data_IF_779300727762
#
_entry.id   IF_779300727762
#
_cell.length_a   1.000
_cell.length_b   1.000
_cell.length_c   1.000
_cell.angle_alpha   90.00
_cell.angle_beta   90.00
_cell.angle_gamma   90.00
#
_symmetry.space_group_name_H-M   'P 1'
#
loop_
_entity.id
_entity.type
_entity.pdbx_description
1 polymer ?
#
# COMPACT_ATOMS: atom_id res chain seq x y z
N UNK A 1 -22.66 -18.37 -16.36
CA UNK A 1 -23.76 -17.22 -16.55
C UNK A 1 -24.97 -17.52 -15.19
N UNK A 2 -25.48 -18.29 -14.94
CA UNK A 2 -26.12 -18.90 -13.41
C UNK A 2 -25.50 -18.82 -12.38
N UNK A 3 -24.07 -19.12 -11.88
CA UNK A 3 -23.51 -19.25 -11.23
C UNK A 3 -23.59 -17.82 -10.47
N UNK A 4 -22.87 -16.74 -11.23
CA UNK A 4 -22.29 -15.49 -11.21
C UNK A 4 -23.88 -14.95 -10.64
N UNK A 5 -24.68 -15.12 -10.98
CA UNK A 5 -26.19 -14.28 -10.82
C UNK A 5 -26.56 -14.58 -9.26
N UNK A 6 -26.51 -15.96 -9.26
CA UNK A 6 -27.00 -16.52 -7.58
C UNK A 6 -26.03 -15.87 -6.35
N UNK A 7 -24.78 -16.21 -6.97
CA UNK A 7 -23.61 -15.59 -5.80
C UNK A 7 -23.55 -14.11 -5.67
N UNK A 8 -24.01 -13.57 -6.57
CA UNK A 8 -24.23 -11.87 -6.41
C UNK A 8 -25.98 -11.55 -5.89
N UNK A 9 -26.70 -12.28 -6.27
CA UNK A 9 -27.79 -12.53 -5.02
C UNK A 9 -27.77 -12.49 -3.95
N UNK A 10 -27.03 -13.80 -3.44
CA UNK A 10 -26.65 -14.09 -2.31
C UNK A 10 -26.37 -13.12 -1.32
N UNK A 11 -25.53 -12.30 -1.71
CA UNK A 11 -24.53 -11.58 -1.40
C UNK A 11 -25.78 -9.80 -1.04
N UNK A 12 -26.36 -9.61 -2.17
CA UNK A 12 -27.00 -8.63 -2.28
C UNK A 12 -28.19 -8.23 -1.22
N UNK A 13 -28.93 -9.73 -1.65
CA UNK A 13 -30.18 -9.70 -0.61
C UNK A 13 -30.41 -9.29 1.04
N UNK A 14 -29.28 -9.82 1.57
CA UNK A 14 -29.10 -9.68 2.93
C UNK A 14 -29.00 -8.15 3.21
N UNK A 15 -28.11 -7.20 2.13
CA UNK A 15 -27.68 -6.16 2.60
C UNK A 15 -28.84 -4.88 1.67
N UNK A 16 -30.37 -5.49 1.25
CA UNK A 16 -31.39 -4.64 0.84
C UNK A 16 -32.17 -3.47 1.96
N UNK A 17 -32.30 -4.13 3.08
CA UNK A 17 -32.73 -3.43 4.21
C UNK A 17 -32.15 -2.17 4.38
N UNK A 18 -30.30 -2.43 4.75
CA UNK A 18 -29.49 -1.68 4.20
C UNK A 18 -29.33 -0.39 3.73
N UNK A 19 -29.58 -1.10 2.45
CA UNK A 19 -29.52 -0.08 0.85
C UNK A 19 -30.90 1.00 1.21
N UNK A 20 -32.52 0.13 1.67
CA UNK A 20 -32.98 0.96 1.75
C UNK A 20 -33.19 2.14 2.53
N UNK A 21 -32.42 2.09 3.84
CA UNK A 21 -32.54 2.79 4.73
C UNK A 21 -31.57 3.41 4.79
N UNK A 22 -30.13 3.22 4.18
CA UNK A 22 -29.53 4.36 3.57
C UNK A 22 -30.04 4.94 2.28
N UNK A 23 -30.80 4.68 1.60
CA UNK A 23 -31.06 5.48 0.41
C UNK A 23 -32.48 6.24 0.97
N UNK A 24 -33.26 5.91 2.16
CA UNK A 24 -34.22 6.95 2.85
C UNK A 24 -33.17 8.38 3.39
N UNK A 25 -32.40 7.86 4.10
CA UNK A 25 -31.41 8.57 4.56
C UNK A 25 -30.84 9.93 3.65
N UNK A 26 -30.09 9.21 2.83
CA UNK A 26 -29.33 9.93 2.04
C UNK A 26 -30.30 11.39 1.15
N UNK A 27 -31.23 10.77 0.52
CA UNK A 27 -32.26 11.25 -0.14
C UNK A 27 -32.97 12.59 0.76
N UNK A 28 -33.46 12.28 1.86
CA UNK A 28 -33.45 12.91 2.92
C UNK A 28 -32.66 14.24 3.72
N UNK A 29 -31.45 13.88 3.24
CA UNK A 29 -30.23 14.61 3.37
C UNK A 29 -29.69 14.69 5.14
N UNK A 30 -30.36 13.43 5.72
CA UNK A 30 -30.71 12.92 7.38
C UNK A 30 -28.77 12.70 7.48
N UNK A 31 -28.02 12.62 6.61
CA UNK A 31 -26.49 11.86 6.87
C UNK A 31 -25.71 12.60 6.58
N UNK A 32 -24.59 12.71 7.62
CA UNK A 32 -23.42 13.75 7.58
C UNK A 32 -22.81 13.63 6.25
N UNK A 33 -22.83 12.43 5.77
CA UNK A 33 -21.97 11.70 4.07
C UNK A 33 -23.01 12.69 2.81
N UNK A 34 -24.04 12.64 3.23
CA UNK A 34 -24.77 12.47 2.14
C UNK A 34 -24.35 14.75 1.40
N UNK A 35 -23.81 15.44 2.50
CA UNK A 35 -22.94 16.69 2.06
C UNK A 35 -21.70 16.56 0.73
N UNK A 36 -20.97 15.52 1.33
CA UNK A 36 -19.86 15.27 0.56
C UNK A 36 -19.67 13.89 -0.90
N UNK A 37 -20.74 13.45 -0.49
CA UNK A 37 -20.75 12.09 -1.14
C UNK A 37 -22.01 11.97 -2.05
N UNK A 38 -21.97 11.02 -3.16
CA UNK A 38 -22.98 10.95 -4.37
C UNK A 38 -24.06 9.41 -3.36
N UNK A 39 -24.86 9.54 -3.87
CA UNK A 39 -25.64 8.30 -3.55
C UNK A 39 -25.46 7.10 -3.99
N UNK A 40 -25.05 6.91 -4.70
CA UNK A 40 -24.44 5.42 -5.32
C UNK A 40 -22.75 5.34 -3.85
N UNK A 41 -21.95 6.13 -3.96
CA UNK A 41 -20.95 6.23 -3.05
C UNK A 41 -21.39 6.06 -1.61
N UNK A 42 -22.40 6.49 -0.77
CA UNK A 42 -22.79 6.09 -0.10
C UNK A 42 -23.42 4.83 0.47
N UNK A 43 -23.83 4.19 -0.81
CA UNK A 43 -24.32 3.14 -0.34
C UNK A 43 -22.99 2.03 -0.52
N UNK A 44 -22.21 1.98 -1.44
CA UNK A 44 -20.65 1.29 -1.27
C UNK A 44 -20.10 1.32 0.49
N UNK A 45 -20.24 2.35 0.45
CA UNK A 45 -19.39 2.55 1.66
C UNK A 45 -20.20 1.58 2.91
N UNK A 46 -21.45 1.69 3.10
CA UNK A 46 -22.20 1.63 3.73
C UNK A 46 -22.56 -0.12 3.49
N UNK A 47 -22.26 -1.05 2.37
CA UNK A 47 -21.95 -2.30 2.15
C UNK A 47 -20.67 -2.66 2.43
N UNK A 48 -19.50 -1.96 2.44
CA UNK A 48 -18.07 -2.09 3.18
C UNK A 48 -18.07 -2.36 4.32
N UNK A 49 -18.94 -1.57 5.40
CA UNK A 49 -18.73 -1.81 6.44
C UNK A 49 -19.23 -2.74 7.24
N UNK A 50 -20.74 -3.48 6.21
CA UNK A 50 -20.83 -4.65 6.75
C UNK A 50 -19.78 -5.87 6.15
N UNK A 51 -19.67 -5.75 5.35
CA UNK A 51 -18.50 -6.87 4.52
C UNK A 51 -17.26 -6.80 5.48
N UNK A 52 -16.87 -6.11 6.10
CA UNK A 52 -15.58 -5.99 7.05
C UNK A 52 -15.87 -5.94 8.67
N UNK A 53 -16.92 -5.81 8.52
CA UNK A 53 -17.24 -6.25 10.28
C UNK A 53 -18.76 -7.72 10.22
N UNK A 54 -18.33 -8.48 9.83
CA UNK A 54 -19.06 -9.43 9.72
C UNK A 54 -19.88 -10.16 11.25
N UNK A 55 -21.00 -10.84 11.92
CA UNK A 55 -21.51 -10.75 12.62
C UNK A 55 -21.01 -12.06 13.01
N UNK A 56 -21.00 -12.60 12.06
CA UNK A 56 -20.10 -14.42 12.47
C UNK A 56 -18.92 -14.41 11.57
N UNK A 57 -17.77 -13.67 12.09
CA UNK A 57 -16.34 -13.85 11.56
C UNK A 57 -16.04 -15.24 10.73
N UNK A 58 -15.15 -14.90 9.90
CA UNK A 58 -14.97 -16.01 8.96
C UNK A 58 -12.82 -16.40 9.42
N UNK A 59 -12.35 -17.83 9.10
CA UNK A 59 -11.40 -18.20 9.72
C UNK A 59 -10.45 -17.33 8.27
N UNK A 60 -9.49 -17.11 9.00
CA UNK A 60 -8.15 -15.98 8.18
C UNK A 60 -8.10 -17.21 6.66
N UNK A 61 -7.98 -18.25 6.60
CA UNK A 61 -7.86 -19.34 5.91
C UNK A 61 -8.81 -18.73 4.70
N UNK A 62 -10.09 -18.73 5.26
CA UNK A 62 -11.55 -18.62 4.31
C UNK A 62 -11.02 -17.30 3.94
N UNK A 63 -11.29 -16.10 4.44
CA UNK A 63 -11.19 -14.72 4.04
C UNK A 63 -9.79 -14.95 2.63
N UNK A 64 -8.86 -15.48 3.14
CA UNK A 64 -7.82 -15.51 2.03
C UNK A 64 -7.97 -15.62 1.33
N UNK A 65 -8.76 -17.44 0.84
CA UNK A 65 -9.36 -17.38 -0.29
C UNK A 65 -10.42 -17.16 -0.74
N UNK A 66 -11.41 -15.71 -0.84
CA UNK A 66 -12.29 -15.40 -0.96
C UNK A 66 -10.99 -14.14 -1.79
N UNK A 67 -10.17 -13.46 -0.85
CA UNK A 67 -9.41 -11.96 -1.32
C UNK A 67 -8.67 -12.47 -2.81
N UNK A 68 -8.05 -13.66 -2.04
CA UNK A 68 -6.95 -13.82 -3.51
C UNK A 68 -7.63 -14.91 -4.90
N UNK A 69 -9.04 -14.64 -5.18
CA UNK A 69 -9.46 -15.07 -5.83
C UNK A 69 -9.14 -14.06 -7.38
N UNK A 70 -8.22 -15.36 -8.00
CA UNK A 70 -8.32 -14.53 -9.56
C UNK A 70 -9.24 -14.48 -10.15
N UNK A 71 -10.04 -13.04 -10.83
CA UNK A 71 -11.73 -12.91 -11.46
C UNK A 71 -11.43 -13.19 -12.71
N UNK A 72 -9.91 -13.39 -13.71
CA UNK A 72 -9.55 -13.56 -14.41
C UNK A 72 -9.20 -12.02 -15.65
N UNK A 73 -8.83 -11.81 -16.56
CA UNK A 73 -8.35 -11.28 -17.29
C UNK A 73 -9.05 -10.62 -18.35
N UNK A 74 -9.79 -9.60 -18.92
CA UNK A 74 -10.28 -8.95 -19.69
C UNK A 74 -10.02 -7.76 -20.49
N UNK A 75 -10.27 -7.22 -21.28
CA UNK A 75 -10.27 -6.37 -22.04
C UNK A 75 -9.18 -5.37 -22.21
N UNK A 76 -9.23 -3.82 -21.67
CA UNK A 76 -8.11 -3.19 -21.84
C UNK A 76 -6.66 -3.03 -20.81
N UNK A 77 -6.11 -4.32 -20.88
CA UNK A 77 -5.23 -4.78 -20.13
C UNK A 77 -4.35 -5.67 -20.90
N UNK A 78 -3.20 -5.28 -20.93
CA UNK A 78 -2.13 -6.26 -20.85
C UNK A 78 -1.81 -6.91 -19.49
N UNK A 79 -1.60 -8.37 -19.33
CA UNK A 79 -0.85 -8.72 -18.05
C UNK A 79 -0.16 -10.05 -18.76
N UNK A 80 0.96 -9.88 -17.72
CA UNK A 80 2.13 -10.84 -18.33
C UNK A 80 2.87 -11.16 -16.71
N UNK A 81 2.39 -12.51 -16.67
CA UNK A 81 3.15 -12.93 -14.97
C UNK A 81 4.53 -13.33 -14.85
N UNK A 82 5.11 -13.10 -13.92
CA UNK A 82 6.32 -13.19 -13.67
C UNK A 82 6.94 -14.00 -12.31
N UNK A 83 7.48 -14.92 -12.38
CA UNK A 83 8.63 -15.39 -11.20
C UNK A 83 9.37 -15.10 -11.37
N UNK A 84 10.21 -14.06 -9.92
CA UNK A 84 11.44 -13.87 -10.16
C UNK A 84 12.07 -15.08 -9.23
N UNK A 85 13.05 -15.81 -9.85
CA UNK A 85 13.61 -17.15 -9.22
C UNK A 85 14.28 -16.65 -8.27
N UNK A 86 14.15 -17.71 -6.60
CA UNK A 86 14.72 -17.63 -5.61
C UNK A 86 16.27 -16.85 -5.74
N UNK A 87 16.61 -15.72 -5.38
CA UNK A 87 18.55 -15.49 -5.32
C UNK A 87 18.84 -16.82 -5.17
N UNK A 88 20.26 -17.05 -5.77
CA UNK A 88 21.46 -18.09 -5.24
C UNK A 88 21.87 -18.10 -3.76
N UNK A 89 21.82 -16.29 -3.91
CA UNK A 89 22.55 -16.13 -2.43
C UNK A 89 21.98 -15.25 -1.56
N UNK A 90 22.26 -15.69 0.00
CA UNK A 90 21.66 -15.33 0.78
C UNK A 90 21.83 -14.01 1.03
N UNK A 91 23.02 -12.85 0.53
CA UNK A 91 22.97 -11.42 1.13
C UNK A 91 22.17 -10.79 0.81
N UNK A 92 21.25 -10.63 0.21
CA UNK A 92 19.51 -9.40 -0.05
C UNK A 92 18.94 -9.74 1.25
N UNK A 93 18.88 -11.34 1.98
CA UNK A 93 17.74 -11.34 2.89
C UNK A 93 18.76 -10.78 4.44
N UNK A 94 19.59 -11.52 4.22
CA UNK A 94 21.13 -11.07 5.34
C UNK A 94 21.26 -9.65 5.88
N UNK A 95 21.25 -9.35 4.76
CA UNK A 95 21.55 -7.40 4.62
C UNK A 95 19.90 -6.31 5.66
N UNK A 96 18.97 -7.40 5.11
CA UNK A 96 17.77 -6.76 5.26
C UNK A 96 17.97 -7.02 6.94
N UNK A 97 18.04 -8.05 7.21
CA UNK A 97 17.84 -8.90 8.50
C UNK A 97 19.04 -8.06 9.72
N UNK A 98 20.45 -7.70 8.87
CA UNK A 98 20.98 -6.64 9.52
C UNK A 98 20.49 -5.67 9.95
N UNK A 99 20.19 -4.70 8.88
CA UNK A 99 18.99 -3.61 8.79
C UNK A 99 18.20 -2.75 9.73
N UNK A 100 17.69 -4.38 9.71
CA UNK A 100 16.20 -4.50 11.23
C UNK A 100 16.58 -4.51 12.46
N UNK A 101 17.31 -5.24 12.17
CA UNK A 101 18.43 -5.04 13.78
C UNK A 101 19.63 -3.56 14.20
N UNK A 102 19.79 -3.42 13.32
CA UNK A 102 20.42 -2.07 13.49
C UNK A 102 19.40 -1.26 13.53
N UNK A 103 18.31 -1.06 13.10
CA UNK A 103 17.10 0.05 13.24
C UNK A 103 16.13 -0.10 14.31
N UNK A 104 16.05 -1.82 14.74
CA UNK A 104 15.64 -1.82 15.95
C UNK A 104 16.08 -1.86 17.64
N UNK A 105 17.33 -2.06 17.13
CA UNK A 105 17.94 -1.79 18.55
C UNK A 105 18.32 -3.07 19.15
N UNK A 106 19.94 -3.36 19.60
CA UNK A 106 20.18 -4.86 20.12
C UNK A 106 19.05 -5.93 20.76
N UNK A 107 17.90 -5.55 20.99
CA UNK A 107 16.89 -6.51 22.22
C UNK A 107 15.81 -7.17 21.25
N UNK A 108 15.74 -6.84 19.94
CA UNK A 108 14.97 -6.79 18.87
C UNK A 108 14.99 -8.53 18.46
N UNK A 109 14.34 -9.52 18.37
CA UNK A 109 14.18 -11.19 17.68
C UNK A 109 14.00 -10.78 16.74
N UNK A 110 14.20 -10.67 15.39
CA UNK A 110 13.89 -10.47 13.81
C UNK A 110 13.71 -12.32 13.50
N UNK A 111 12.34 -12.57 13.34
CA UNK A 111 11.91 -13.42 12.82
C UNK A 111 13.01 -13.61 10.77
N UNK A 112 13.75 -14.50 10.73
CA UNK A 112 14.71 -15.02 9.25
C UNK A 112 13.55 -15.46 8.22
N UNK A 113 13.07 -14.83 7.40
CA UNK A 113 12.15 -15.32 6.10
C UNK A 113 12.82 -15.87 5.26
N UNK A 114 11.91 -17.10 5.23
CA UNK A 114 12.74 -17.91 3.94
C UNK A 114 13.32 -17.20 2.21
N UNK A 115 14.29 -17.64 1.88
CA UNK A 115 14.39 -17.28 0.15
C UNK A 115 13.03 -18.02 -0.62
N UNK A 116 12.56 -17.68 -1.66
CA UNK A 116 11.56 -17.76 -2.54
C UNK A 116 11.43 -16.91 -3.48
N UNK A 117 11.05 -17.91 -4.57
CA UNK A 117 10.28 -17.28 -5.79
C UNK A 117 9.31 -16.53 -5.72
N UNK A 118 9.76 -14.92 -6.15
CA UNK A 118 8.71 -14.37 -5.68
C UNK A 118 7.72 -14.08 -7.29
N UNK A 119 6.69 -14.38 -6.66
CA UNK A 119 5.75 -13.75 -7.81
C UNK A 119 4.86 -12.22 -8.12
N UNK A 120 5.34 -11.56 -9.45
CA UNK A 120 4.90 -10.49 -9.85
C UNK A 120 3.75 -10.45 -10.84
N UNK A 121 3.37 -9.36 -11.46
CA UNK A 121 2.14 -9.29 -12.66
C UNK A 121 2.29 -8.20 -13.26
N UNK A 122 3.32 -8.01 -14.60
CA UNK A 122 3.68 -7.18 -15.27
C UNK A 122 2.57 -6.56 -15.88
N UNK A 123 1.69 -5.49 -16.39
CA UNK A 123 0.32 -4.50 -15.96
C UNK A 123 0.41 -3.28 -16.97
N UNK A 124 -0.01 -3.13 -18.15
CA UNK A 124 0.07 -2.45 -19.23
C UNK A 124 -1.06 -2.39 -19.93
N UNK A 125 -1.52 -0.96 -20.27
CA UNK A 125 -2.39 -0.73 -20.79
C UNK A 125 -2.92 -1.37 -22.13
N UNK A 126 -4.05 -1.85 -22.54
CA UNK A 126 -4.18 -2.59 -24.08
C UNK A 126 -5.09 -1.28 -24.79
N UNK A 127 -4.61 -1.21 -25.90
CA UNK A 127 -5.49 -0.06 -26.61
C UNK A 127 -5.87 -1.12 -28.15
N UNK A 128 -6.71 -0.44 -28.28
CA UNK A 128 -7.61 -1.15 -30.14
C UNK A 128 -8.27 -2.38 -29.73
N UNK A 129 -8.75 -3.05 -28.36
CA UNK A 129 -9.26 -4.01 -28.28
C UNK A 129 -10.32 -3.50 -27.70
N UNK A 130 -11.75 -4.55 -28.09
CA UNK A 130 -12.94 -4.14 -27.21
C UNK A 130 -13.11 -5.12 -25.84
N UNK A 131 -14.09 -4.27 -24.94
CA UNK A 131 -13.93 -4.39 -23.11
C UNK A 131 -14.13 -5.77 -22.82
N UNK A 132 -14.40 -6.94 -23.36
CA UNK A 132 -14.27 -8.19 -23.38
C UNK A 132 -13.69 -9.14 -23.72
N UNK A 133 -12.79 -8.49 -24.39
CA UNK A 133 -11.88 -8.96 -25.47
C UNK A 133 -10.43 -10.74 -23.92
N UNK A 134 -10.38 -11.44 -24.40
CA UNK A 134 -9.20 -12.25 -23.32
C UNK A 134 -7.97 -11.89 -24.10
N UNK A 135 -7.28 -12.01 -22.74
CA UNK A 135 -5.55 -12.15 -23.18
C UNK A 135 -5.35 -12.68 -24.70
N UNK A 136 -4.04 -12.18 -25.55
CA UNK A 136 -3.67 -13.66 -26.42
C UNK A 136 -3.59 -14.67 -25.67
N UNK A 137 -3.68 -15.72 -26.46
CA UNK A 137 -3.36 -17.48 -26.11
C UNK A 137 -2.13 -17.05 -26.65
N UNK A 138 -0.61 -16.79 -25.71
CA UNK A 138 0.47 -16.62 -25.96
C UNK A 138 1.34 -16.52 -24.87
N UNK A 139 2.66 -17.14 -24.96
CA UNK A 139 3.59 -17.02 -23.49
C UNK A 139 3.06 -16.11 -22.82
N UNK A 140 4.09 -16.11 -21.84
CA UNK A 140 4.31 -14.37 -20.89
C UNK A 140 4.98 -13.87 -21.36
N UNK A 141 6.32 -14.20 -21.90
CA UNK A 141 7.33 -13.48 -22.45
C UNK A 141 6.54 -13.12 -23.57
N UNK A 142 6.05 -13.61 -24.47
CA UNK A 142 5.05 -12.60 -25.97
C UNK A 142 4.28 -11.52 -25.38
N UNK A 143 3.79 -12.02 -24.32
CA UNK A 143 2.38 -10.86 -23.54
C UNK A 143 3.21 -9.89 -23.18
N UNK A 144 4.36 -10.14 -22.57
CA UNK A 144 5.27 -9.14 -22.33
C UNK A 144 5.75 -7.91 -22.85
N UNK A 145 6.16 -8.59 -24.66
CA UNK A 145 6.89 -8.02 -25.46
C UNK A 145 5.98 -7.26 -26.08
N UNK A 146 4.54 -7.87 -26.33
CA UNK A 146 3.41 -7.44 -26.37
C UNK A 146 2.88 -5.95 -25.93
N UNK A 147 2.57 -6.49 -24.59
CA UNK A 147 2.62 -4.83 -23.97
C UNK A 147 3.64 -3.81 -23.76
N UNK A 148 4.81 -4.33 -23.65
CA UNK A 148 6.07 -3.20 -24.41
C UNK A 148 6.22 -2.16 -25.41
N UNK A 149 5.20 -2.94 -26.63
CA UNK A 149 5.09 -2.15 -27.38
C UNK A 149 4.17 -1.07 -27.74
N UNK A 150 3.42 -1.08 -26.62
CA UNK A 150 2.24 -0.38 -26.30
C UNK A 150 2.64 0.84 -25.08
N UNK A 151 3.65 0.38 -24.64
CA UNK A 151 4.79 1.92 -23.53
C UNK A 151 4.72 2.90 -23.78
N UNK A 152 4.67 3.90 -23.89
CA UNK A 152 4.78 5.20 -24.32
C UNK A 152 6.20 5.93 -23.65
N UNK A 153 6.59 5.37 -22.34
CA UNK A 153 7.19 5.89 -21.63
C UNK A 153 7.94 4.70 -20.92
N UNK A 154 8.86 4.94 -20.35
CA UNK A 154 10.19 4.31 -19.34
C UNK A 154 10.01 4.32 -18.40
N UNK A 155 8.69 4.97 -17.85
CA UNK A 155 8.24 4.84 -16.37
C UNK A 155 7.91 3.20 -16.05
N UNK A 156 8.05 2.88 -15.07
CA UNK A 156 8.00 1.57 -14.36
C UNK A 156 7.38 1.75 -12.72
N UNK A 157 6.22 1.55 -12.82
CA UNK A 157 5.52 1.32 -11.28
C UNK A 157 5.76 0.40 -10.70
N UNK A 158 6.58 0.28 -9.46
CA UNK A 158 6.68 -1.16 -8.67
C UNK A 158 5.60 -1.19 -7.70
N UNK A 159 4.66 -1.78 -7.84
CA UNK A 159 3.10 -1.51 -7.42
C UNK A 159 3.42 -2.78 -6.01
N UNK A 160 2.84 -2.16 -5.04
CA UNK A 160 2.62 -2.90 -3.52
C UNK A 160 1.23 -2.84 -3.36
N UNK A 161 0.40 -4.15 -3.36
CA UNK A 161 -0.98 -3.58 -2.89
C UNK A 161 -1.54 -3.27 -1.58
N UNK A 162 -2.66 -2.83 -1.33
CA UNK A 162 -3.44 -3.23 0.25
C UNK A 162 -3.56 -4.16 0.47
N UNK A 163 -4.35 -4.49 1.31
CA UNK A 163 -5.00 -5.74 2.18
C UNK A 163 -4.36 -6.16 3.53
N UNK A 164 -4.03 -5.01 4.39
CA UNK A 164 -3.56 -5.12 5.58
C UNK A 164 -2.81 -6.40 5.80
N UNK A 165 -1.66 -6.46 4.87
CA UNK A 165 -0.79 -7.36 4.70
C UNK A 165 -1.51 -9.04 4.98
N UNK A 166 -2.53 -9.46 4.93
CA UNK A 166 -2.99 -10.62 5.06
C UNK A 166 -4.39 -10.63 4.08
N UNK A 167 -4.80 -9.99 2.79
CA UNK A 167 -5.72 -10.11 2.00
C UNK A 167 -4.91 -9.70 1.03
N UNK A 168 -5.85 -9.66 -0.21
CA UNK A 168 -5.64 -9.18 -1.74
C UNK A 168 -4.44 -9.67 -2.20
N UNK A 169 -4.42 -9.32 -3.50
CA UNK A 169 -3.65 -10.22 -4.53
C UNK A 169 -3.46 -9.15 -5.77
N UNK A 170 -2.13 -8.93 -6.79
CA UNK A 170 -2.12 -8.32 -7.39
C UNK A 170 -3.46 -8.79 -8.90
N UNK A 171 -4.11 -9.74 -8.53
CA UNK A 171 -5.35 -9.71 -9.45
C UNK A 171 -5.77 -8.49 -9.07
N UNK A 172 -6.34 -8.47 -7.52
CA UNK A 172 -7.62 -7.65 -7.79
C UNK A 172 -7.10 -5.94 -7.52
N UNK A 173 -5.77 -5.65 -7.84
CA UNK A 173 -5.20 -4.55 -8.26
C UNK A 173 -5.18 -3.92 -9.61
N UNK A 174 -5.66 -5.01 -10.92
CA UNK A 174 -5.59 -4.79 -11.74
C UNK A 174 -6.12 -3.79 -12.17
N UNK A 175 -7.36 -2.91 -11.62
CA UNK A 175 -8.29 -1.80 -12.37
C UNK A 175 -7.39 -0.73 -11.60
N UNK A 176 -6.65 -0.64 -10.61
CA UNK A 176 -6.08 0.65 -10.29
C UNK A 176 -4.60 0.91 -11.05
N UNK A 177 -3.49 -0.47 -11.13
CA UNK A 177 -2.57 -0.40 -12.02
C UNK A 177 -2.28 -0.62 -13.79
N UNK A 178 -3.79 -1.10 -14.24
CA UNK A 178 -4.57 -0.61 -15.59
C UNK A 178 -4.36 0.76 -15.53
N UNK A 179 -4.89 1.38 -14.98
CA UNK A 179 -5.27 2.79 -14.92
C UNK A 179 -4.22 3.77 -14.69
N UNK A 180 -3.62 3.41 -13.90
CA UNK A 180 -1.94 4.01 -13.62
C UNK A 180 -1.32 3.69 -14.89
N UNK A 181 -1.03 2.84 -15.43
CA UNK A 181 -0.12 2.22 -16.88
C UNK A 181 -0.73 3.65 -17.70
N UNK A 182 -2.14 3.29 -18.19
CA UNK A 182 -2.83 4.29 -18.97
C UNK A 182 -2.34 5.61 -18.75
N UNK A 183 -2.35 5.93 -17.51
CA UNK A 183 -2.21 7.49 -17.52
C UNK A 183 -0.56 8.03 -17.29
N UNK A 184 0.41 6.81 -16.71
CA UNK A 184 1.80 7.35 -17.09
C UNK A 184 1.99 7.19 -18.54
N UNK A 185 1.24 6.34 -19.25
CA UNK A 185 1.89 5.68 -20.45
C UNK A 185 2.92 4.42 -20.46
N UNK A 186 3.41 4.09 -18.89
CA UNK A 186 4.34 2.81 -18.53
C UNK A 186 3.88 2.09 -18.76
N UNK A 187 4.18 1.29 -17.41
CA UNK A 187 4.16 -0.03 -17.27
C UNK A 187 3.93 -0.01 -15.43
N UNK A 188 3.07 -1.70 -14.78
CA UNK A 188 3.31 -1.50 -13.57
C UNK A 188 3.88 -2.80 -13.42
N UNK A 189 4.73 -3.33 -12.40
CA UNK A 189 5.34 -4.45 -11.99
C UNK A 189 4.81 -4.85 -10.42
N UNK A 190 3.51 -5.44 -10.78
CA UNK A 190 2.51 -5.54 -9.07
C UNK A 190 3.11 -6.52 -8.51
N UNK A 191 3.75 -6.58 -7.22
CA UNK A 191 4.17 -7.88 -6.48
C UNK A 191 3.29 -8.61 -6.02
N UNK A 192 3.12 -10.34 -5.78
CA UNK A 192 2.58 -10.66 -5.11
C UNK A 192 3.52 -11.08 -3.56
N UNK A 193 3.35 -10.37 -3.12
CA UNK A 193 4.73 -10.52 -1.74
C UNK A 193 3.71 -11.62 -1.09
N UNK A 194 4.52 -12.26 -0.03
CA UNK A 194 4.03 -13.11 1.21
C UNK A 194 2.95 -12.50 2.49
N UNK A 195 2.00 -13.44 2.45
CA UNK A 195 0.76 -12.76 3.44
C UNK A 195 1.38 -12.93 4.56
N UNK A 196 1.01 -12.26 5.94
CA UNK A 196 0.74 -12.78 6.85
C UNK A 196 -0.69 -13.62 6.97
N UNK A 197 -1.04 -14.52 8.19
CA UNK A 197 0.26 -14.75 9.22
C UNK A 197 0.99 -16.16 8.56
N UNK A 198 1.15 -16.28 8.21
CA UNK A 198 1.92 -17.52 7.13
C UNK A 198 3.69 -16.84 7.39
N UNK A 199 3.50 -16.04 6.87
CA UNK A 199 4.66 -15.09 6.79
C UNK A 199 4.81 -13.41 7.56
N UNK A 200 5.03 -13.44 8.32
CA UNK A 200 5.12 -12.23 9.26
C UNK A 200 6.08 -11.23 8.78
N UNK A 201 5.75 -10.02 9.23
CA UNK A 201 7.34 -9.08 8.88
C UNK A 201 8.54 -9.85 9.30
N UNK A 202 9.77 -9.56 8.86
CA UNK A 202 9.71 -8.67 7.51
C UNK A 202 9.38 -9.64 6.28
N UNK A 203 8.83 -10.61 5.97
CA UNK A 203 8.30 -11.58 4.86
C UNK A 203 8.47 -10.67 3.35
N UNK A 204 7.05 -9.65 3.73
CA UNK A 204 6.65 -9.06 2.24
C UNK A 204 7.87 -7.83 2.12
N UNK A 205 8.44 -7.27 3.32
CA UNK A 205 9.40 -6.12 2.66
C UNK A 205 10.62 -7.25 2.24
N UNK A 206 11.19 -8.17 2.11
CA UNK A 206 12.38 -8.97 1.85
C UNK A 206 11.75 -9.11 0.57
N UNK A 207 10.63 -9.62 -0.03
CA UNK A 207 9.64 -9.96 -1.46
C UNK A 207 9.80 -8.22 -2.40
N UNK A 208 9.38 -7.77 -1.39
CA UNK A 208 9.27 -5.98 -2.23
C UNK A 208 10.55 -5.59 -2.55
N UNK A 209 11.87 -6.18 -1.74
CA UNK A 209 13.45 -5.55 -2.11
C UNK A 209 13.85 -7.01 -2.96
N UNK A 210 13.49 -7.84 -3.22
CA UNK A 210 13.64 -8.98 -4.12
C UNK A 210 13.17 -8.27 -5.48
N UNK A 211 12.18 -7.90 -5.82
CA UNK A 211 11.14 -7.51 -6.24
C UNK A 211 12.22 -5.96 -7.18
N UNK A 212 12.12 -5.38 -6.41
CA UNK A 212 13.08 -4.11 -6.53
C UNK A 212 14.54 -3.98 -7.14
N UNK A 213 15.35 -5.08 -6.74
CA UNK A 213 16.32 -5.93 -7.56
C UNK A 213 16.35 -6.45 -8.52
N UNK A 214 14.82 -7.45 -8.63
CA UNK A 214 14.75 -7.96 -10.04
C UNK A 214 14.83 -6.66 -10.86
N UNK A 215 13.66 -5.97 -10.88
CA UNK A 215 13.47 -5.01 -11.59
C UNK A 215 14.78 -4.56 -12.15
N UNK A 216 15.90 -3.60 -11.23
CA UNK A 216 17.38 -2.94 -11.50
C UNK A 216 17.93 -4.02 -11.84
N UNK A 217 18.36 -5.28 -11.59
CA UNK A 217 19.13 -6.39 -12.45
C UNK A 217 18.41 -7.75 -12.32
N UNK A 218 17.72 -7.71 -13.25
CA UNK A 218 17.35 -9.02 -13.89
C UNK A 218 17.93 -10.50 -14.37
N UNK A 219 17.33 -11.16 -13.31
CA UNK A 219 18.10 -12.75 -12.99
C UNK A 219 18.42 -12.99 -15.01
N UNK A 220 19.55 -13.68 -15.22
CA UNK A 220 20.25 -14.13 -16.51
C UNK A 220 19.05 -14.92 -17.58
N UNK A 221 17.89 -15.64 -17.08
CA UNK A 221 16.50 -16.05 -17.97
C UNK A 221 15.76 -15.06 -17.48
N UNK A 222 15.50 -13.68 -16.91
CA UNK A 222 14.53 -13.00 -17.08
C UNK A 222 14.49 -12.14 -18.68
N UNK A 223 13.00 -12.31 -18.74
CA UNK A 223 12.36 -11.75 -20.41
C UNK A 223 11.62 -10.40 -20.41
N UNK A 224 12.43 -9.51 -19.69
CA UNK A 224 12.69 -8.44 -18.93
C UNK A 224 14.10 -7.29 -19.34
N UNK A 225 13.97 -6.46 -19.67
CA UNK A 225 15.63 -5.63 -19.84
C UNK A 225 15.62 -4.48 -17.81
N UNK A 226 16.73 -4.74 -17.99
CA UNK A 226 17.36 -3.80 -16.56
C UNK A 226 16.49 -2.22 -16.42
N UNK A 227 15.86 -1.79 -15.78
CA UNK A 227 14.68 -0.96 -15.51
C UNK A 227 15.93 -0.14 -14.41
N UNK A 228 16.01 1.21 -15.25
CA UNK A 228 17.06 1.76 -14.68
C UNK A 228 15.99 3.10 -13.50
N UNK A 229 16.93 2.82 -12.55
CA UNK A 229 16.68 3.60 -10.95
C UNK A 229 15.70 4.74 -11.36
N UNK A 230 15.93 5.70 -12.04
CA UNK A 230 15.62 6.93 -12.64
C UNK A 230 14.12 6.81 -13.45
N UNK A 231 13.68 5.71 -13.78
CA UNK A 231 12.45 5.23 -14.45
C UNK A 231 11.29 4.65 -13.23
N UNK A 232 12.19 4.06 -12.21
CA UNK A 232 11.05 2.78 -11.35
C UNK A 232 10.50 4.49 -10.38
N UNK A 233 9.23 4.35 -9.77
CA UNK A 233 8.15 4.68 -8.73
C UNK A 233 8.04 3.93 -8.29
N UNK A 234 7.79 3.59 -6.64
CA UNK A 234 7.41 2.58 -5.78
C UNK A 234 6.25 3.32 -5.36
N UNK A 235 5.11 2.54 -5.68
CA UNK A 235 3.61 2.88 -5.46
C UNK A 235 2.21 1.68 -4.59
N UNK A 236 1.93 2.34 -4.09
CA UNK A 236 1.16 1.63 -3.04
C UNK A 236 -0.07 2.22 -2.11
N UNK A 237 -0.90 1.49 -2.02
CA UNK A 237 -1.95 1.74 -1.11
C UNK A 237 -2.43 0.91 0.16
N UNK A 238 -3.02 1.77 1.30
CA UNK A 238 -3.43 1.17 2.65
C UNK A 238 -1.89 0.42 3.25
N UNK A 239 -1.81 -1.15 3.55
CA UNK A 239 -0.39 -1.71 4.14
C UNK A 239 0.20 -1.81 2.76
N UNK A 240 0.24 -1.54 1.13
CA UNK A 240 1.42 -1.68 0.05
C UNK A 240 2.05 -0.29 0.41
N UNK A 241 1.29 0.84 0.76
CA UNK A 241 1.43 2.27 0.97
C UNK A 241 2.38 2.13 2.41
N UNK A 242 2.58 1.60 2.73
CA UNK A 242 3.19 0.87 4.61
C UNK A 242 4.59 0.23 3.82
N UNK A 243 4.26 -0.80 3.01
CA UNK A 243 5.37 -1.75 2.43
C UNK A 243 6.41 -0.63 1.37
N UNK A 244 5.76 0.38 0.74
CA UNK A 244 6.24 1.24 -0.05
C UNK A 244 7.38 1.91 0.25
N UNK A 245 6.76 2.28 1.68
CA UNK A 245 7.62 3.75 2.66
C UNK A 245 8.51 2.67 3.16
N UNK A 246 8.31 1.51 4.04
CA UNK A 246 9.28 0.48 4.95
C UNK A 246 10.38 -0.14 3.55
N UNK A 247 9.92 -0.14 2.40
CA UNK A 247 11.16 -0.35 1.83
C UNK A 247 12.11 0.57 1.09
N UNK A 248 11.49 2.05 1.20
CA UNK A 248 12.24 3.27 0.80
C UNK A 248 13.13 3.59 1.89
N UNK A 249 12.59 3.34 3.35
CA UNK A 249 13.30 3.73 4.80
C UNK A 249 15.00 2.26 4.69
N UNK A 250 14.37 1.01 4.19
CA UNK A 250 15.24 -0.08 4.35
C UNK A 250 16.48 0.99 2.73
N UNK A 251 15.79 1.03 1.65
CA UNK A 251 17.12 1.33 0.62
C UNK A 251 18.07 2.61 1.35
N UNK A 252 17.02 3.51 1.94
CA UNK A 252 18.27 5.04 2.53
C UNK A 252 18.76 4.21 3.54
N UNK A 253 18.55 3.39 4.41
CA UNK A 253 19.51 2.65 5.33
C UNK A 253 21.12 2.58 4.96
N UNK A 254 20.42 1.57 4.20
CA UNK A 254 21.27 0.39 3.55
C UNK A 254 22.64 1.62 2.38
N UNK A 255 21.54 2.45 2.00
CA UNK A 255 22.74 3.94 1.55
C UNK A 255 23.53 4.69 1.91
N UNK A 256 23.05 5.09 3.20
CA UNK A 256 23.52 5.67 4.06
C UNK A 256 25.26 4.45 4.68
N UNK A 257 24.82 3.54 4.59
CA UNK A 257 25.87 2.90 4.71
C UNK A 257 26.84 2.05 3.62
N UNK A 258 26.74 2.82 2.45
CA UNK A 258 27.50 2.35 1.16
C UNK A 258 27.54 0.92 0.60
N UNK A 259 26.19 0.15 1.60
CA UNK A 259 25.82 -1.35 1.89
C UNK A 259 25.57 -1.95 -0.06
N UNK A 260 26.07 -3.33 -0.12
CA UNK A 260 26.47 -3.66 -1.66
C UNK A 260 25.99 -4.84 -1.26
N UNK A 261 24.90 -5.33 -2.53
CA UNK A 261 24.19 -6.49 -1.95
C UNK A 261 24.82 -7.83 -3.25
N UNK A 262 25.13 -9.16 -2.87
CA UNK A 262 26.09 -9.63 -3.81
C UNK A 262 24.70 -10.85 -4.60
N UNK A 263 24.49 -10.24 -5.75
CA UNK A 263 23.17 -10.69 -6.36
C UNK A 263 23.72 -11.56 -8.01
N UNK A 264 23.31 -12.94 -8.06
CA UNK A 264 23.83 -13.17 -9.23
C UNK A 264 25.50 -13.69 -9.66
N UNK A 265 25.94 -13.50 -8.61
CA UNK A 265 28.03 -13.43 -8.72
C UNK A 265 28.06 -12.40 -8.37
N UNK A 266 27.86 -10.76 -8.86
CA UNK A 266 27.74 -9.72 -8.77
C UNK A 266 27.93 -9.07 -7.68
N UNK A 267 28.29 -7.96 -7.09
CA UNK A 267 28.37 -7.16 -5.99
C UNK A 267 27.23 -5.77 -6.63
N UNK A 268 26.18 -5.77 -6.18
CA UNK A 268 24.95 -4.43 -6.89
C UNK A 268 25.06 -3.64 -5.67
N UNK A 269 25.21 -2.24 -6.19
CA UNK A 269 24.57 -1.16 -5.61
C UNK A 269 23.12 -1.02 -5.22
N UNK A 270 22.18 -0.61 -4.28
CA UNK A 270 20.58 -0.28 -4.16
C UNK A 270 20.48 1.21 -4.65
N UNK A 271 20.51 1.65 -5.38
CA UNK A 271 20.06 2.74 -5.64
C UNK A 271 18.61 3.35 -5.41
N UNK A 272 18.42 4.64 -5.27
CA UNK A 272 17.05 5.39 -4.65
C UNK A 272 16.39 5.30 -6.07
N UNK A 273 15.57 4.62 -6.13
CA UNK A 273 13.73 5.20 -6.89
C UNK A 273 13.87 6.57 -7.63
N UNK A 274 13.24 6.67 -8.77
CA UNK A 274 12.76 8.27 -8.97
C UNK A 274 12.10 8.80 -7.98
N UNK A 275 10.99 8.00 -7.11
CA UNK A 275 9.92 8.82 -6.75
C UNK A 275 8.96 7.55 -5.80
N UNK A 276 8.64 8.09 -4.42
CA UNK A 276 7.43 7.57 -4.10
C UNK A 276 6.08 7.98 -4.17
N UNK A 277 5.14 7.18 -4.39
CA UNK A 277 3.67 7.64 -4.86
C UNK A 277 2.48 7.25 -4.15
N UNK A 278 2.12 7.02 -3.36
CA UNK A 278 1.17 6.54 -2.04
C UNK A 278 -0.35 7.17 -1.82
N UNK A 279 -1.34 5.86 -1.93
CA UNK A 279 -3.10 6.24 -1.56
C UNK A 279 -3.20 5.90 -0.04
N UNK A 280 -4.10 6.45 0.59
CA UNK A 280 -4.43 6.32 2.15
C UNK A 280 -2.99 5.35 2.85
N UNK A 281 -1.82 5.56 3.14
CA UNK A 281 -1.18 4.28 3.76
C UNK A 281 -1.04 4.43 4.68
N UNK A 282 -0.81 3.03 5.68
CA UNK A 282 -1.13 2.62 7.00
C UNK A 282 -0.03 2.36 7.68
N UNK A 283 0.82 3.74 8.29
CA UNK A 283 1.84 4.25 8.93
C UNK A 283 2.05 3.42 10.25
N UNK A 284 0.81 3.07 11.09
CA UNK A 284 1.43 2.38 12.34
C UNK A 284 0.94 1.67 12.57
N UNK A 285 0.97 0.02 12.71
CA UNK A 285 0.42 -1.17 13.05
C UNK A 285 0.30 -1.04 13.98
N UNK A 286 0.93 -0.42 15.06
CA UNK A 286 0.13 -0.36 16.38
C UNK A 286 -1.47 0.02 16.97
N UNK A 287 -1.65 1.08 15.54
CA UNK A 287 -2.80 1.69 15.98
C UNK A 287 -3.21 2.77 17.18
N UNK A 288 -2.41 3.44 17.19
CA UNK A 288 -1.80 4.75 18.08
C UNK A 288 -2.63 5.80 18.13
N UNK A 289 -2.62 5.82 16.49
CA UNK A 289 -3.03 7.41 16.56
C UNK A 289 -4.61 7.68 17.23
N UNK A 290 -4.92 9.32 17.88
CA UNK A 290 -6.15 9.50 18.67
C UNK A 290 -7.38 9.23 18.07
N UNK A 291 -6.94 9.01 16.51
CA UNK A 291 -7.98 8.82 15.23
C UNK A 291 -9.00 7.32 15.69
N UNK A 292 -7.93 6.30 16.28
CA UNK A 292 -8.39 5.21 16.34
C UNK A 292 -9.16 4.69 18.11
N UNK A 293 -9.29 6.02 18.56
CA UNK A 293 -9.67 5.94 20.00
C UNK A 293 -10.63 6.76 20.16
N UNK A 294 -11.05 7.94 19.51
CA UNK A 294 -11.96 9.33 19.76
C UNK A 294 -13.32 8.28 19.16
N UNK A 295 -14.39 8.81 20.35
CA UNK A 295 -15.68 8.01 20.10
C UNK A 295 -16.67 8.80 19.08
N UNK A 296 -15.76 9.77 18.31
CA UNK A 296 -16.66 10.22 17.26
C UNK A 296 -16.46 9.55 15.69
N UNK A 297 -17.92 9.20 15.56
CA UNK A 297 -18.37 8.36 14.09
C UNK A 297 -16.93 8.61 13.09
N UNK A 298 -16.33 7.62 12.02
CA UNK A 298 -16.02 8.63 11.13
C UNK A 298 -16.83 8.22 9.88
N UNK A 299 -17.68 8.90 9.70
CA UNK A 299 -19.04 8.95 9.04
C UNK A 299 -18.17 8.74 7.89
N UNK A 300 -17.22 8.97 7.37
CA UNK A 300 -17.00 8.49 5.69
C UNK A 300 -16.39 7.20 5.56
N UNK A 301 -15.79 7.09 6.75
CA UNK A 301 -14.59 6.29 6.31
C UNK A 301 -15.57 4.63 7.11
N UNK A 302 -15.00 3.34 5.87
CA UNK A 302 -15.40 1.81 6.46
C UNK A 302 -14.68 1.18 6.98
N UNK A 303 -13.41 1.62 7.71
CA UNK A 303 -12.11 0.72 8.44
C UNK A 303 -12.84 0.55 9.58
N UNK A 304 -12.97 -0.86 10.17
CA UNK A 304 -13.35 -0.87 11.12
C UNK A 304 -12.60 -0.66 12.29
N UNK A 305 -13.08 -0.19 13.25
CA UNK A 305 -12.67 0.35 14.59
C UNK A 305 -11.69 -0.90 15.49
N UNK A 306 -10.99 -0.77 16.14
CA UNK A 306 -10.27 -1.67 16.94
C UNK A 306 -11.22 -2.48 18.06
N UNK A 307 -12.41 -1.50 19.01
CA UNK A 307 -13.06 -2.81 19.79
C UNK A 307 -14.29 -2.91 19.11
N UNK A 308 -14.06 -3.05 17.69
CA UNK A 308 -15.21 -3.64 17.07
C UNK A 308 -14.54 -5.31 16.42
N UNK A 309 -13.04 -4.89 16.25
CA UNK A 309 -12.43 -6.45 16.18
C UNK A 309 -11.83 -7.25 17.16
N UNK A 310 -11.84 -6.65 18.58
CA UNK A 310 -11.14 -7.13 19.60
C UNK A 310 -11.91 -8.45 20.39
N UNK A 311 -13.90 -7.64 19.63
CA UNK A 311 -14.60 -8.56 20.13
C UNK A 311 -14.99 -9.91 19.44
N UNK A 312 -14.19 -10.17 17.97
CA UNK A 312 -14.29 -11.00 17.31
C UNK A 312 -13.31 -12.30 17.30
N UNK A 313 -13.87 -13.02 18.17
CA UNK A 313 -12.68 -14.22 18.06
C UNK A 313 -12.74 -15.12 16.45
N UNK A 314 -11.24 -14.68 16.16
CA UNK A 314 -11.04 -15.36 14.52
C UNK A 314 -11.29 -16.69 15.17
N UNK A 315 -12.30 -17.87 14.13
CA UNK A 315 -12.12 -18.85 13.81
C UNK A 315 -10.64 -19.42 13.62
N UNK A 316 -10.36 -20.68 14.19
CA UNK A 316 -8.63 -21.34 14.15
C UNK A 316 -9.08 -21.95 12.42
N UNK A 317 -7.61 -21.85 12.06
CA UNK A 317 -7.49 -22.80 10.81
C UNK A 317 -6.12 -22.91 10.91
N UNK A 318 -5.80 -23.58 9.79
CA UNK A 318 -4.50 -23.86 9.53
C UNK A 318 -3.25 -22.53 9.57
N UNK A 319 -3.98 -21.38 9.26
CA UNK A 319 -3.40 -20.08 9.42
C UNK A 319 -3.41 -19.28 10.92
N UNK A 320 -4.23 -19.55 12.09
CA UNK A 320 -4.19 -18.72 12.53
C UNK A 320 -4.95 -19.68 13.94
N UNK A 321 -4.58 -19.08 15.53
CA UNK A 321 -3.87 -18.54 15.80
C UNK A 321 -2.01 -19.04 15.38
N UNK A 322 -1.22 -17.86 15.30
CA UNK A 322 -0.24 -18.28 14.62
C UNK A 322 0.58 -19.37 15.49
N UNK A 323 1.59 -19.82 15.10
CA UNK A 323 2.80 -20.34 15.74
C UNK A 323 4.12 -20.21 15.44
N UNK A 324 4.90 -19.68 16.44
CA UNK A 324 4.42 -19.00 17.49
C UNK A 324 3.39 -17.97 17.82
N UNK A 325 2.58 -18.20 19.01
CA UNK A 325 1.26 -17.19 19.33
C UNK A 325 2.34 -15.70 19.06
N UNK A 326 1.09 -14.65 18.50
CA UNK A 326 1.08 -13.37 18.05
C UNK A 326 -0.42 -13.00 18.53
N UNK A 327 -0.31 -11.43 18.99
CA UNK A 327 -1.68 -10.89 19.35
C UNK A 327 -1.87 -10.41 17.47
N UNK A 328 -0.64 -9.58 16.73
CA UNK A 328 -1.00 -9.26 15.54
C UNK A 328 -1.03 -10.66 14.01
N UNK A 329 -2.05 -10.08 13.15
CA UNK A 329 -1.47 -11.17 12.09
C UNK A 329 -0.13 -10.91 11.09
N UNK A 330 0.09 -9.45 11.39
CA UNK A 330 1.27 -8.92 10.77
C UNK A 330 2.65 -9.09 11.13
N UNK A 331 2.71 -8.66 12.59
CA UNK A 331 3.56 -8.78 12.91
C UNK A 331 4.46 -9.16 14.99
N UNK A 332 5.33 -10.13 15.07
CA UNK A 332 5.54 -9.96 16.54
C UNK A 332 5.23 -8.82 17.35
N UNK A 333 4.78 -8.86 18.43
CA UNK A 333 4.73 -8.05 19.33
C UNK A 333 6.18 -7.43 19.60
N UNK A 334 7.11 -7.68 20.10
CA UNK A 334 8.53 -7.03 20.22
C UNK A 334 9.08 -6.13 19.15
N UNK A 335 8.55 -6.46 17.87
CA UNK A 335 8.74 -5.55 16.20
C UNK A 335 7.65 -4.55 16.44
N UNK A 336 6.38 -4.37 16.94
CA UNK A 336 5.36 -3.68 16.34
C UNK A 336 5.71 -2.20 16.37
N UNK A 337 6.69 -1.37 17.16
CA UNK A 337 7.04 -0.56 17.14
C UNK A 337 8.19 -0.29 16.19
N UNK A 338 8.73 -1.22 15.80
CA UNK A 338 9.66 -1.16 14.77
C UNK A 338 9.56 -0.10 13.50
N UNK A 339 11.02 1.05 13.25
CA UNK A 339 10.65 1.96 12.48
C UNK A 339 10.45 1.37 10.97
N UNK A 340 10.62 0.11 10.42
CA UNK A 340 10.12 -0.49 9.22
C UNK A 340 8.41 -1.21 9.36
N UNK A 341 7.84 -1.54 10.47
CA UNK A 341 6.63 -1.87 10.50
C UNK A 341 5.77 -0.88 10.42
N UNK A 342 6.18 0.31 11.79
CA UNK A 342 5.47 1.30 12.35
C UNK A 342 6.23 2.74 11.68
N UNK A 343 6.17 3.52 10.56
CA UNK A 343 6.84 3.98 9.78
C UNK A 343 6.41 5.12 10.51
N UNK A 344 5.64 5.79 11.12
CA UNK A 344 5.72 7.14 12.28
C UNK A 344 6.62 6.81 12.87
N UNK A 345 7.24 6.07 13.82
CA UNK A 345 8.60 5.39 14.08
C UNK A 345 9.95 5.74 13.20
N UNK A 346 9.38 6.03 12.23
CA UNK A 346 11.27 6.23 11.27
C UNK A 346 11.75 7.60 11.76
N UNK A 347 13.25 7.74 12.24
CA UNK A 347 13.74 9.06 12.84
C UNK A 347 13.95 10.05 11.54
N UNK A 348 14.30 9.73 10.94
CA UNK A 348 14.64 10.47 9.64
C UNK A 348 14.37 10.15 8.12
N UNK A 349 13.77 10.99 7.36
CA UNK A 349 13.48 10.34 5.91
C UNK A 349 14.49 11.64 4.82
N UNK A 350 15.87 12.00 5.56
CA UNK A 350 16.74 13.04 4.94
C UNK A 350 17.03 12.34 3.89
N UNK A 351 17.57 12.83 2.56
CA UNK A 351 17.81 11.66 1.00
C UNK A 351 17.15 10.97 0.57
N UNK A 352 15.85 10.92 0.88
CA UNK A 352 14.58 10.22 -0.04
C UNK A 352 14.45 11.06 -1.29
N UNK A 353 13.59 10.45 -2.06
CA UNK A 353 13.26 10.68 -3.62
C UNK A 353 11.77 11.92 -3.44
N UNK A 354 11.52 12.26 -4.15
CA UNK A 354 10.09 13.38 -4.23
C UNK A 354 9.11 12.33 -3.66
N UNK A 355 7.91 12.82 -3.08
CA UNK A 355 6.73 11.50 -2.27
C UNK A 355 5.83 12.85 -2.88
N UNK A 356 4.75 11.82 -3.13
CA UNK A 356 3.35 11.55 -3.13
C UNK A 356 2.74 11.52 -2.04
N UNK A 357 1.57 12.03 -1.57
CA UNK A 357 0.97 11.31 -0.46
C UNK A 357 -0.67 11.58 -0.72
N UNK A 358 -1.71 10.77 -0.50
CA UNK A 358 -3.11 11.17 -0.38
C UNK A 358 -3.68 10.53 0.45
N UNK A 359 -4.62 11.68 1.04
CA UNK A 359 -5.71 10.64 2.22
C UNK A 359 -6.85 11.08 2.16
N UNK A 360 -8.17 10.07 2.43
CA UNK A 360 -9.61 11.03 2.92
C UNK A 360 -9.36 11.58 3.98
N UNK A 361 -10.90 11.83 4.75
CA UNK A 361 -11.11 11.83 6.05
C UNK A 361 -11.30 10.53 6.81
N UNK A 362 -10.62 10.23 6.53
CA UNK A 362 -10.45 8.43 6.80
C UNK A 362 -9.25 8.03 8.08
N UNK A 363 -9.50 7.00 8.66
CA UNK A 363 -9.13 6.55 10.67
C UNK A 363 -7.28 6.96 10.20
N UNK A 364 -6.85 6.78 8.95
CA UNK A 364 -5.33 6.95 8.79
C UNK A 364 -5.12 8.38 8.65
N UNK A 365 -6.20 9.60 8.40
CA UNK A 365 -5.58 10.79 7.67
C UNK A 365 -4.65 11.46 9.04
N UNK A 366 -4.66 11.10 9.93
CA UNK A 366 -4.17 11.68 11.10
C UNK A 366 -2.30 11.50 11.43
N UNK A 367 -2.10 10.07 10.98
CA UNK A 367 -0.51 9.57 10.59
C UNK A 367 -0.06 9.92 9.26
N UNK A 368 -1.11 10.30 8.26
CA UNK A 368 -0.77 10.82 6.72
C UNK A 368 -0.41 11.81 6.89
N UNK A 369 -0.69 12.64 7.73
CA UNK A 369 -0.93 13.81 8.20
C UNK A 369 0.74 14.66 8.51
N UNK A 370 0.82 13.57 9.54
CA UNK A 370 2.21 13.64 10.45
C UNK A 370 2.91 13.60 9.83
N UNK A 371 3.27 12.55 9.41
CA UNK A 371 4.43 12.00 8.01
C UNK A 371 4.24 13.34 6.80
N UNK A 372 3.22 13.74 6.30
CA UNK A 372 3.45 14.79 5.51
C UNK A 372 4.31 15.71 6.02
N UNK A 373 4.01 16.51 7.07
CA UNK A 373 4.86 17.15 7.72
C UNK A 373 5.91 16.56 8.01
N UNK A 374 6.24 15.70 8.76
CA UNK A 374 7.18 15.06 9.07
C UNK A 374 8.63 14.88 7.68
N UNK A 375 8.03 14.73 6.34
CA UNK A 375 9.10 14.73 5.12
C UNK A 375 9.22 16.04 4.74
N UNK A 376 8.58 16.87 4.80
CA UNK A 376 8.74 18.28 4.43
C UNK A 376 9.85 18.79 5.62
N UNK A 377 9.92 18.64 6.68
CA UNK A 377 10.91 19.35 7.77
C UNK A 377 12.49 18.47 7.55
N UNK A 378 11.93 17.05 6.97
CA UNK A 378 13.55 16.53 6.84
C UNK A 378 13.70 17.21 5.30
N UNK A 379 13.41 18.08 4.61
CA UNK A 379 13.87 18.78 3.57
C UNK A 379 13.21 17.53 2.10
N UNK A 380 12.39 16.77 2.10
CA UNK A 380 12.15 16.09 1.27
C UNK A 380 10.96 17.12 0.37
N UNK A 381 10.77 16.65 -1.01
CA UNK A 381 9.77 17.15 -1.71
C UNK A 381 8.57 16.71 -1.96
N UNK A 382 7.56 17.29 -1.21
CA UNK A 382 6.08 16.38 -0.58
C UNK A 382 5.04 16.79 -1.76
N UNK A 383 4.12 16.56 -2.27
CA UNK A 383 3.29 16.49 -2.69
C UNK A 383 1.95 15.79 -2.22
N UNK A 384 1.42 16.47 -1.15
CA UNK A 384 0.21 15.82 -0.27
C UNK A 384 -1.25 16.70 -0.70
N UNK A 385 -1.82 15.87 -0.75
CA UNK A 385 -3.35 16.07 -1.30
C UNK A 385 -4.38 14.82 -0.15
N UNK A 386 -5.70 16.09 0.77
CA UNK A 386 -6.23 15.52 1.44
C UNK A 386 -7.72 16.00 0.75
N UNK A 387 -8.52 14.46 0.58
CA UNK A 387 -9.39 14.21 -0.19
C UNK A 387 -10.94 14.73 1.19
N UNK A 388 -11.78 15.83 0.77
CA UNK A 388 -12.55 16.40 1.40
C UNK A 388 -13.94 15.36 1.86
N UNK A 389 -14.02 14.31 2.92
CA UNK A 389 -15.17 13.17 3.02
C UNK A 389 -15.04 12.13 2.42
N UNK A 390 -13.68 12.09 1.70
CA UNK A 390 -13.32 10.70 1.25
C UNK A 390 -13.55 9.66 2.17
N UNK A 391 -13.77 8.31 2.06
CA UNK A 391 -13.11 7.34 2.94
C UNK A 391 -11.38 6.77 2.54
N UNK A 392 -11.19 5.80 3.16
CA UNK A 392 -10.18 5.17 3.23
C UNK A 392 -9.83 4.38 1.08
N UNK A 393 -8.59 4.82 0.81
CA UNK A 393 -8.40 4.01 -0.71
C UNK A 393 -9.97 4.34 -1.64
N UNK A 394 -10.73 5.89 -1.07
CA UNK A 394 -11.51 6.57 -2.03
C UNK A 394 -11.97 5.87 -3.35
N UNK A 395 -10.48 5.79 -3.89
CA UNK A 395 -10.14 5.88 -5.59
C UNK A 395 -10.12 4.83 -6.31
N UNK A 396 -9.88 3.53 -5.49
CA UNK A 396 -10.44 2.30 -5.64
C UNK A 396 -11.31 1.64 -5.27
N UNK A 397 -12.51 2.42 -4.72
CA UNK A 397 -13.86 1.98 -4.56
C UNK A 397 -14.63 2.19 -5.32
N UNK A 398 -14.89 3.90 -5.82
CA UNK A 398 -15.74 4.79 -5.84
C UNK A 398 -15.55 5.59 -7.04
N UNK A 399 -15.19 4.65 -8.41
CA UNK A 399 -14.99 4.43 -9.29
C UNK A 399 -15.42 5.74 -10.67
N UNK A 400 -16.88 5.79 -9.79
CA UNK A 400 -17.88 6.94 -10.66
C UNK A 400 -17.72 8.35 -9.89
N UNK A 401 -16.78 8.52 -8.83
CA UNK A 401 -16.55 9.73 -8.52
C UNK A 401 -15.70 11.09 -9.01
N UNK A 402 -16.11 12.04 -8.66
CA UNK A 402 -15.34 13.07 -9.52
C UNK A 402 -13.77 13.05 -9.11
N UNK A 403 -13.52 12.96 -7.36
CA UNK A 403 -12.73 12.85 -6.94
C UNK A 403 -11.89 11.72 -7.26
N UNK A 404 -12.40 10.65 -7.79
CA UNK A 404 -11.48 9.24 -7.82
C UNK A 404 -10.52 9.98 -9.16
N UNK A 405 -11.56 10.36 -10.51
CA UNK A 405 -10.84 10.50 -11.24
C UNK A 405 -9.67 12.13 -11.15
N UNK A 406 -9.87 12.81 -10.09
CA UNK A 406 -8.68 14.06 -10.11
C UNK A 406 -7.76 13.07 -9.01
N UNK A 407 -7.96 11.91 -8.29
CA UNK A 407 -7.14 11.43 -7.67
C UNK A 407 -6.13 10.38 -8.38
N UNK A 408 -6.68 9.94 -9.61
CA UNK A 408 -5.66 8.85 -9.98
C UNK A 408 -5.19 10.12 -11.58
N UNK A 409 -5.81 11.54 -11.42
CA UNK A 409 -4.98 12.18 -12.72
C UNK A 409 -3.59 12.81 -11.65
N UNK A 410 -3.65 13.31 -10.62
CA UNK A 410 -2.76 13.80 -9.67
C UNK A 410 -1.45 13.02 -9.31
N UNK A 411 -2.15 11.58 -8.93
CA UNK A 411 -1.25 10.66 -8.43
C UNK A 411 -0.22 10.01 -9.82
N UNK A 412 -1.09 10.02 -11.26
CA UNK A 412 -0.36 9.71 -12.50
C UNK A 412 0.11 11.03 -12.82
N UNK A 413 0.13 12.65 -12.65
CA UNK A 413 0.98 13.43 -13.06
C UNK A 413 2.30 13.68 -12.08
N UNK A 414 2.07 13.19 -11.03
CA UNK A 414 3.27 13.19 -10.20
C UNK A 414 4.39 12.13 -10.44
N UNK A 415 3.69 10.47 -10.86
CA UNK A 415 3.92 9.64 -11.22
C UNK A 415 5.10 10.20 -12.31
N UNK A 416 4.57 10.50 -13.31
CA UNK A 416 4.78 11.11 -14.58
C UNK A 416 6.26 12.59 -14.55
N UNK A 417 5.51 12.97 -13.56
CA UNK A 417 7.08 14.34 -13.55
C UNK A 417 8.03 13.96 -12.68
N UNK A 418 8.09 13.00 -11.69
CA UNK A 418 9.36 12.74 -11.24
C UNK A 418 10.15 12.03 -12.20
N UNK A 419 9.77 11.25 -13.24
CA UNK A 419 10.57 10.61 -13.88
C UNK A 419 11.08 11.16 -15.06
N UNK A 420 10.20 12.12 -15.34
CA UNK A 420 10.84 13.46 -16.60
C UNK A 420 11.76 14.81 -16.14
N UNK A 421 11.07 15.32 -14.88
CA UNK A 421 11.14 16.43 -14.46
C UNK A 421 11.37 16.46 -13.17
N UNK A 422 11.73 15.66 -12.63
CA UNK A 422 12.37 15.40 -11.01
C UNK A 422 12.39 16.78 -10.31
N UNK A 423 13.20 17.66 -11.30
CA UNK A 423 13.79 19.01 -10.22
C UNK A 423 12.64 20.16 -10.19
N UNK A 424 11.41 19.73 -11.17
CA UNK A 424 10.67 20.87 -10.98
C UNK A 424 9.13 20.29 -10.22
N UNK A 425 9.73 18.87 -9.37
CA UNK A 425 8.58 18.63 -8.06
C UNK A 425 8.60 19.73 -7.00
N UNK A 426 7.42 20.49 -6.85
CA UNK A 426 7.76 21.25 -5.42
C UNK A 426 7.38 20.99 -4.29
N UNK A 427 7.42 21.09 -3.33
CA UNK A 427 6.16 20.88 -1.91
C UNK A 427 5.22 21.58 -2.22
N UNK A 428 4.00 20.99 -2.37
CA UNK A 428 2.73 21.29 -1.89
C UNK A 428 1.80 20.43 -0.91
N UNK A 429 1.02 21.06 -0.83
CA UNK A 429 0.02 20.48 0.02
C UNK A 429 -1.55 21.38 0.45
N UNK A 430 -2.43 20.19 -0.02
CA UNK A 430 -3.80 20.82 -0.51
C UNK A 430 -5.45 20.28 -0.05
N UNK A 431 -5.90 20.65 0.18
CA UNK A 431 -7.34 20.01 0.21
C UNK A 431 -7.69 19.64 -1.15
N UNK A 432 -8.56 19.15 -1.57
CA UNK A 432 -9.43 19.05 -2.44
C UNK A 432 -10.99 18.38 -2.05
N UNK A 433 -11.43 19.98 -2.60
CA UNK A 433 -12.92 19.69 -1.95
C UNK A 433 -13.65 18.61 -2.45
N UNK A 434 -15.14 17.70 -1.77
CA UNK A 434 -15.86 16.81 -2.61
C UNK A 434 -16.48 17.69 -3.47
N UNK A 435 -16.56 16.70 -4.67
CA UNK A 435 -17.72 17.21 -6.21
C UNK A 435 -17.41 18.06 -6.49
N UNK A 436 -16.43 19.66 -6.34
CA UNK A 436 -16.05 20.40 -7.05
C UNK A 436 -14.70 19.87 -7.43
N UNK A 437 -13.29 19.51 -6.58
CA UNK A 437 -12.36 19.12 -7.00
C UNK A 437 -11.67 20.33 -7.25
N UNK A 438 -12.25 21.76 -6.45
CA UNK A 438 -11.57 22.72 -6.07
C UNK A 438 -10.00 22.43 -5.40
N UNK A 439 -9.20 23.23 -5.45
CA UNK A 439 -7.71 23.07 -4.61
C UNK A 439 -7.95 24.36 -3.61
N UNK A 440 -7.60 23.66 -2.57
CA UNK A 440 -7.33 24.74 -0.97
C UNK A 440 -6.21 24.75 -0.55
N UNK A 441 -5.32 25.45 -0.68
CA UNK A 441 -4.02 25.05 -0.09
C UNK A 441 -3.74 24.87 1.27
N UNK A 442 -3.32 24.03 1.77
CA UNK A 442 -2.80 23.66 2.95
C UNK A 442 -1.38 23.87 3.34
N UNK A 443 -1.42 24.73 4.84
CA UNK A 443 0.01 24.20 4.91
C UNK A 443 0.82 23.03 5.56
N UNK A 444 2.05 22.77 5.55
CA UNK A 444 2.70 21.30 6.24
C UNK A 444 2.56 21.68 7.75
N UNK A 445 3.19 22.53 7.93
CA UNK A 445 2.96 22.88 9.44
C UNK A 445 2.39 22.89 9.95
N UNK A 446 0.59 23.43 9.98
CA UNK A 446 -0.57 23.09 10.18
C UNK A 446 -1.17 21.72 10.17
N UNK A 447 -0.84 20.47 9.18
CA UNK A 447 -1.32 19.43 9.15
C UNK A 447 -1.02 18.42 10.21
N UNK A 448 -0.26 18.92 10.91
CA UNK A 448 -0.58 18.10 12.35
C UNK A 448 -0.11 18.77 13.96
N UNK A 449 -0.87 18.36 14.49
CA UNK A 449 -0.55 19.12 16.06
C UNK A 449 0.48 18.35 16.81
N UNK A 450 0.38 17.09 16.46
CA UNK A 450 1.22 16.00 17.34
C UNK A 450 2.76 16.31 17.39
N UNK A 451 3.23 16.24 18.48
CA UNK A 451 5.04 16.17 18.45
C UNK A 451 5.58 14.71 18.30
N UNK A 452 6.49 14.74 17.56
CA UNK A 452 7.47 13.51 17.67
C UNK A 452 7.56 12.09 18.69
N UNK A 453 7.86 12.97 19.37
CA UNK A 453 7.94 12.69 21.09
C UNK A 453 6.57 11.66 21.40
N UNK A 454 5.69 12.71 21.28
CA UNK A 454 4.31 12.18 21.76
C UNK A 454 3.32 11.41 20.78
N UNK A 455 4.04 11.02 19.43
CA UNK A 455 3.70 9.96 18.79
C UNK A 455 4.39 8.37 19.36
N UNK A 456 5.97 8.63 19.24
CA UNK A 456 6.79 8.12 19.85
C UNK A 456 6.06 7.44 21.37
N UNK A 457 5.74 8.21 22.36
CA UNK A 457 5.06 7.59 23.43
C UNK A 457 3.94 7.19 23.22
N UNK A 458 3.01 6.89 22.59
CA UNK A 458 1.48 6.49 21.94
C UNK A 458 2.05 4.69 21.77
N UNK A 459 2.69 5.07 20.39
CA UNK A 459 3.04 3.71 19.88
C UNK A 459 4.25 2.74 20.76
N UNK A 460 4.71 3.25 21.63
CA UNK A 460 5.27 2.45 23.09
C UNK A 460 4.11 2.24 24.10
N UNK A 461 3.36 2.87 24.28
CA UNK A 461 2.00 2.73 25.13
C UNK A 461 1.22 0.98 24.66
N UNK A 462 0.94 1.77 23.51
CA UNK A 462 0.19 0.51 22.84
C UNK A 462 1.12 -0.99 22.56
N UNK A 463 2.30 -1.01 22.87
CA UNK A 463 2.70 -1.89 22.88
C UNK A 463 3.16 -2.57 24.11
N UNK A 464 3.34 -1.95 24.80
CA UNK A 464 3.89 -2.13 26.18
C UNK A 464 5.56 -2.21 26.43
N UNK A 465 5.98 -1.53 26.04
CA UNK A 465 7.45 -1.12 25.61
C UNK A 465 8.11 -0.28 26.09
N UNK A 466 7.23 0.54 27.13
CA UNK A 466 7.11 1.90 27.93
C UNK A 466 8.53 2.19 28.59
N UNK A 467 9.64 1.12 28.55
CA UNK A 467 10.94 0.88 29.36
C UNK A 467 11.78 0.72 28.33
N UNK A 468 11.57 0.40 27.53
CA UNK A 468 12.72 0.24 26.49
C UNK A 468 12.93 2.22 25.92
N UNK A 469 14.16 2.02 26.94
CA UNK A 469 15.16 3.28 26.27
C UNK A 469 15.73 3.06 24.70
N UNK A 470 15.09 3.31 23.49
CA UNK A 470 15.49 3.51 22.23
C UNK A 470 16.85 3.69 22.00
N UNK A 471 18.05 3.32 22.72
CA UNK A 471 19.52 4.08 22.77
C UNK A 471 19.65 4.90 21.47
N UNK A 472 20.29 6.21 21.44
CA UNK A 472 20.71 6.35 19.83
C UNK A 472 21.39 5.54 19.57
N UNK A 473 21.60 5.42 17.70
CA UNK A 473 22.89 4.85 17.46
C UNK A 473 24.52 4.94 18.04
N UNK A 474 25.14 4.44 18.47
CA UNK A 474 26.65 4.80 18.69
C UNK A 474 26.80 5.60 17.61
N UNK A 475 27.30 6.81 17.98
CA UNK A 475 27.84 7.78 16.88
C UNK A 475 29.33 7.23 16.65
N UNK A 476 29.57 6.47 15.73
CA UNK A 476 31.02 6.34 15.31
C UNK A 476 30.87 7.48 14.18
N UNK A 477 31.41 7.82 14.19
CA UNK A 477 32.60 8.65 13.38
C UNK A 477 31.88 9.29 11.81
#
# INVERSE_FOLDING_TARGET
MYSHTLETIRTVVPLLPLIIRQSFLHVLRLSDSSKYLDFQSAIIIACLRVILTPKSPRSVSSVQRLTLRDSGIKGHIWVSKYASPRPPETSIRDTLITAVEHLGGSTCRVPVPDLVDVEAEWTGYRSGVARGAPLPDVSERERYHGMMRECKRPTTVLYLHGGAYYLCDPATHRPTTKKLAQLTGGRCYSVRYRLAPQDPFPAALLDAFISYFTLLYPPPDAYHDPVQPENIVIAGDSAGGNLSLSLLQLILELRRQDSRILWHGELRQVPMPAGVALNSPWLDTTQSSPTWEVATPTPYDYLPKPEAMEKLTIPPCDAWPANPPRRNLYIADDLAAHPLASLVMARSWKGAPPIYLCTGWEILAYEDKFLARKLEADGVRVVFEEYEGMPHCFALMLHNAPTTQRCYNGWAAFIRAVVEDPEMIESRAVMIKAKTCEEVPLRFDELSDASEEDIRQRVLQKTGLEDRVLEPPISKL
#
